data_IF_373410778713
#
_entry.id   IF_373410778713
#
_cell.length_a   1.000
_cell.length_b   1.000
_cell.length_c   1.000
_cell.angle_alpha   90.00
_cell.angle_beta   90.00
_cell.angle_gamma   90.00
#
_symmetry.space_group_name_H-M   'P 1'
#
loop_
_entity.id
_entity.type
_entity.pdbx_description
1 polymer ?
#
# COMPACT_ATOMS: atom_id res chain seq x y z
N UNK A 1 -9.88 -8.74 -6.41
CA UNK A 1 -9.12 -7.94 -7.05
C UNK A 1 -9.68 -6.61 -7.10
N UNK A 2 -9.21 -6.01 -6.18
CA UNK A 2 -9.66 -4.82 -5.73
C UNK A 2 -8.77 -3.69 -7.21
N UNK A 3 -10.38 -3.88 -8.39
CA UNK A 3 -9.59 -2.85 -9.60
C UNK A 3 -9.55 -1.76 -9.80
N UNK A 4 -10.40 -1.32 -8.81
CA UNK A 4 -10.59 0.22 -8.63
C UNK A 4 -10.16 0.81 -7.66
N UNK A 5 -10.00 0.22 -6.20
CA UNK A 5 -9.70 0.69 -5.11
C UNK A 5 -11.25 1.23 -4.55
N UNK A 6 -12.26 1.18 -4.66
CA UNK A 6 -13.12 1.60 -4.03
C UNK A 6 -13.67 1.33 -2.55
N UNK A 7 -12.77 0.58 -1.94
CA UNK A 7 -13.06 0.24 -0.16
C UNK A 7 -11.48 1.49 0.42
N UNK A 8 -10.80 1.44 -0.27
CA UNK A 8 -9.45 2.54 -0.07
C UNK A 8 -10.22 3.63 0.21
N UNK A 9 -11.17 4.46 -1.04
CA UNK A 9 -11.74 5.56 -1.29
C UNK A 9 -12.71 5.58 -0.27
N UNK A 10 -13.69 4.99 0.03
CA UNK A 10 -14.83 4.65 1.12
C UNK A 10 -14.16 4.87 2.59
N UNK A 11 -12.81 4.39 2.97
CA UNK A 11 -12.17 4.70 4.15
C UNK A 11 -11.82 6.22 4.30
N UNK A 12 -10.48 6.29 3.31
CA UNK A 12 -10.29 7.44 2.83
C UNK A 12 -11.70 8.82 2.90
N UNK A 13 -12.90 8.79 2.67
CA UNK A 13 -13.68 9.72 2.74
C UNK A 13 -14.43 9.99 4.12
N UNK A 14 -14.00 8.63 5.39
CA UNK A 14 -14.87 8.79 6.70
C UNK A 14 -13.36 9.30 7.11
N UNK A 15 -12.28 9.48 7.22
CA UNK A 15 -11.28 10.42 7.40
C UNK A 15 -10.34 9.48 8.19
N UNK A 16 -10.54 8.17 7.50
CA UNK A 16 -9.52 6.84 8.08
C UNK A 16 -8.29 6.61 6.77
N UNK A 17 -7.29 7.38 7.39
CA UNK A 17 -5.88 7.00 6.62
C UNK A 17 -5.50 5.49 5.73
N UNK A 18 -5.19 5.36 5.31
CA UNK A 18 -5.10 3.32 4.62
C UNK A 18 -4.00 3.31 4.47
N UNK A 19 -3.13 2.15 4.80
CA UNK A 19 -1.95 1.56 4.20
C UNK A 19 -2.69 0.54 3.18
N UNK A 20 -2.00 0.98 2.08
CA UNK A 20 -2.13 0.08 0.73
C UNK A 20 -0.45 -0.05 -0.26
N UNK A 21 -0.77 -0.86 -1.02
CA UNK A 21 0.03 -1.30 -2.05
C UNK A 21 -0.02 -0.58 -3.34
N UNK A 22 1.03 0.42 -4.37
CA UNK A 22 1.22 0.36 -5.05
C UNK A 22 1.15 0.02 -6.71
N UNK A 23 -0.05 -1.13 -6.24
CA UNK A 23 -1.03 -1.72 -7.36
C UNK A 23 -1.92 -1.51 -7.94
N UNK A 24 -1.72 -1.24 -9.40
CA UNK A 24 -2.76 -0.49 -10.04
C UNK A 24 -3.23 0.65 -9.79
N UNK A 25 -4.73 1.02 -9.49
CA UNK A 25 -5.37 1.86 -9.21
C UNK A 25 -4.97 2.59 -7.63
N UNK A 26 -4.29 1.55 -6.78
CA UNK A 26 -4.06 1.56 -5.41
C UNK A 26 -2.89 3.10 -5.51
N UNK A 27 -2.00 2.82 -6.55
CA UNK A 27 -1.14 4.45 -6.09
C UNK A 27 -1.77 5.59 -6.66
N UNK A 28 -2.94 5.30 -7.32
CA UNK A 28 -3.70 6.67 -7.77
C UNK A 28 -4.10 7.31 -6.58
N UNK A 29 -5.16 6.67 -5.91
CA UNK A 29 -5.95 7.08 -4.64
C UNK A 29 -5.12 6.98 -3.12
N UNK A 30 -4.12 6.77 -3.28
CA UNK A 30 -3.21 6.81 -2.03
C UNK A 30 -1.85 6.92 -2.36
N UNK A 31 -1.27 7.73 -1.54
CA UNK A 31 0.05 7.95 -1.61
C UNK A 31 0.51 8.53 0.36
N UNK A 32 1.71 8.73 0.16
CA UNK A 32 2.65 9.49 1.57
C UNK A 32 1.96 10.56 2.41
N UNK A 33 1.26 11.35 1.86
CA UNK A 33 0.84 12.56 2.42
C UNK A 33 -0.41 12.19 3.27
N UNK A 34 -1.17 11.36 2.73
CA UNK A 34 -2.76 10.92 3.35
C UNK A 34 -2.72 9.78 3.74
N UNK A 35 -2.12 9.37 3.70
CA UNK A 35 -1.92 7.63 3.89
C UNK A 35 -0.69 7.17 3.90
N UNK A 36 -0.30 5.55 4.10
CA UNK A 36 1.02 4.78 3.30
C UNK A 36 0.91 3.81 2.73
N UNK A 37 1.75 3.91 1.81
CA UNK A 37 2.14 3.15 0.48
C UNK A 37 3.21 2.14 0.70
N UNK A 38 3.00 0.58 0.19
CA UNK A 38 3.96 -0.77 0.49
C UNK A 38 4.26 -0.45 -1.38
N UNK A 39 5.60 -0.12 -1.53
CA UNK A 39 6.06 0.39 -2.61
C UNK A 39 6.28 -1.51 -3.05
N UNK A 40 5.60 -2.25 -4.31
CA UNK A 40 6.13 -3.82 -4.51
C UNK A 40 7.27 -3.75 -6.07
N UNK A 41 7.63 -4.90 -6.13
CA UNK A 41 7.89 -4.80 -7.49
C UNK A 41 6.48 -5.08 -8.45
N UNK A 42 6.66 -4.48 -9.54
CA UNK A 42 5.73 -4.74 -10.78
C UNK A 42 5.91 -4.70 -12.08
N UNK A 43 5.43 -5.25 -12.79
CA UNK A 43 5.58 -4.76 -14.65
C UNK A 43 5.01 -3.47 -14.50
N UNK A 44 5.48 -3.53 -15.91
CA UNK A 44 4.96 -1.82 -16.85
C UNK A 44 3.21 -1.51 -16.67
N UNK A 45 2.68 -2.81 -16.20
CA UNK A 45 0.86 -2.52 -16.19
C UNK A 45 0.87 -2.14 -14.49
N UNK A 46 1.64 -2.13 -13.91
CA UNK A 46 1.19 -1.68 -12.28
C UNK A 46 0.50 -3.17 -12.05
N UNK A 47 1.34 -4.28 -12.10
CA UNK A 47 1.13 -5.78 -11.31
C UNK A 47 1.65 -6.17 -11.30
N UNK A 48 1.89 -7.00 -9.70
CA UNK A 48 2.62 -8.10 -9.47
C UNK A 48 2.86 -9.24 -10.03
N UNK A 49 3.65 -9.52 -10.68
CA UNK A 49 3.96 -10.71 -11.44
C UNK A 49 5.00 -12.11 -10.32
N UNK A 50 4.09 -12.97 -10.08
CA UNK A 50 4.69 -14.12 -9.51
C UNK A 50 5.01 -15.03 -10.13
N UNK A 51 5.99 -15.67 -11.15
CA UNK A 51 6.54 -16.59 -11.97
C UNK A 51 7.32 -17.65 -11.08
N UNK A 52 7.88 -17.51 -10.13
CA UNK A 52 8.86 -18.50 -9.54
C UNK A 52 8.50 -18.16 -7.35
N UNK A 53 8.60 -19.20 -7.16
CA UNK A 53 8.41 -19.48 -5.57
C UNK A 53 9.52 -17.92 -5.01
N UNK A 54 10.99 -17.75 -5.39
CA UNK A 54 11.60 -16.58 -5.27
C UNK A 54 11.23 -15.86 -5.13
N UNK A 55 10.70 -15.32 -6.35
CA UNK A 55 9.65 -13.86 -6.43
C UNK A 55 8.23 -13.77 -5.63
N UNK A 56 7.43 -14.90 -5.29
CA UNK A 56 6.57 -15.08 -4.58
C UNK A 56 7.11 -14.44 -3.07
N UNK A 57 8.29 -14.80 -2.55
CA UNK A 57 8.72 -15.16 -0.98
C UNK A 57 9.31 -13.58 -1.03
N UNK A 58 9.98 -12.90 -2.47
CA UNK A 58 11.00 -11.29 -2.09
C UNK A 58 9.64 -10.85 -1.54
N UNK A 59 8.40 -10.46 -3.20
CA UNK A 59 7.16 -9.74 -2.54
C UNK A 59 6.33 -10.05 -1.32
N UNK A 60 5.97 -11.17 -0.75
CA UNK A 60 5.75 -11.45 0.49
C UNK A 60 7.09 -10.82 1.76
N UNK A 61 8.18 -10.78 2.02
CA UNK A 61 8.97 -10.20 2.75
C UNK A 61 8.30 -8.45 2.53
N UNK A 62 8.58 -8.01 1.26
CA UNK A 62 8.64 -6.82 1.13
C UNK A 62 7.64 -6.36 1.48
N UNK A 63 6.58 -6.46 1.54
CA UNK A 63 4.72 -6.65 1.87
C UNK A 63 5.17 -6.30 3.25
N UNK A 64 5.49 -7.23 4.30
CA UNK A 64 5.34 -7.77 5.44
C UNK A 64 6.53 -6.47 6.15
N UNK A 65 7.90 -5.93 5.53
CA UNK A 65 8.87 -5.09 5.76
C UNK A 65 7.62 -4.12 6.37
N UNK A 66 7.54 -3.86 5.09
CA UNK A 66 7.22 -2.49 5.09
C UNK A 66 5.99 -1.86 5.58
N UNK A 67 5.00 -2.95 5.90
CA UNK A 67 3.80 -3.00 6.53
C UNK A 67 4.58 -2.63 7.91
N UNK A 68 4.95 -3.16 8.57
CA UNK A 68 5.22 -2.90 10.12
C UNK A 68 5.94 -1.72 10.30
N UNK A 69 6.59 -0.82 8.83
CA UNK A 69 7.22 0.04 9.23
C UNK A 69 6.31 1.53 9.32
N UNK A 70 5.56 0.92 8.46
CA UNK A 70 4.04 1.67 8.22
C UNK A 70 2.97 1.69 9.37
N UNK A 71 2.82 0.64 10.54
CA UNK A 71 1.70 0.18 11.51
C UNK A 71 2.65 1.43 12.64
N UNK A 72 4.67 1.17 12.59
CA UNK A 72 4.74 1.96 13.58
C UNK A 72 5.06 3.18 13.39
N UNK A 73 4.91 3.77 12.43
CA UNK A 73 5.03 5.21 11.95
C UNK A 73 3.43 5.54 12.30
N UNK A 74 2.63 4.91 11.86
CA UNK A 74 1.24 5.41 12.33
C UNK A 74 1.40 5.47 13.97
N UNK A 75 1.88 4.33 14.97
CA UNK A 75 1.13 4.41 16.38
C UNK A 75 2.49 5.69 16.85
N UNK A 76 3.43 5.70 16.28
CA UNK A 76 4.66 6.38 17.05
C UNK A 76 4.30 8.16 16.68
N UNK A 77 3.92 8.01 15.18
CA UNK A 77 3.29 9.79 14.86
C UNK A 77 2.45 10.01 14.43
N UNK A 78 0.69 9.60 14.65
CA UNK A 78 -0.20 9.55 13.59
C UNK A 78 -0.38 10.40 13.10
N UNK A 79 -0.14 11.99 13.15
CA UNK A 79 -0.16 13.15 12.12
C UNK A 79 0.55 13.26 11.25
N UNK A 80 1.36 12.46 10.99
CA UNK A 80 2.03 12.68 9.93
C UNK A 80 1.55 12.19 8.37
N UNK A 81 0.43 11.86 8.53
CA UNK A 81 -0.44 11.42 7.53
C UNK A 81 -2.09 12.16 7.60
N UNK A 82 -2.04 13.06 8.35
CA UNK A 82 -3.44 14.13 8.88
C UNK A 82 -2.88 15.33 8.77
N UNK A 83 -3.24 15.90 8.19
CA UNK A 83 -3.05 17.49 7.82
C UNK A 83 -4.14 17.89 9.05
#
# INVERSE_FOLDING_TARGET
ADTFGYSVLEFQACGCPVISTDVRALSEINNNDIGWLINVDKNKYGEIVVDSYSKKDLCRRTIIDQLKKHILSAYENPNVVIN
#
